data_IF_530350211482
#
_entry.id   IF_530350211482
#
_cell.length_a   1.000
_cell.length_b   1.000
_cell.length_c   1.000
_cell.angle_alpha   90.00
_cell.angle_beta   90.00
_cell.angle_gamma   90.00
#
_symmetry.space_group_name_H-M   'P 1'
#
loop_
_entity.id
_entity.type
_entity.pdbx_description
1 polymer ?
#
# COMPACT_ATOMS: atom_id res chain seq x y z
N UNK A 1 -10.53 10.78 99.60
CA UNK A 1 -9.48 11.61 98.95
C UNK A 1 -9.43 11.12 97.54
N UNK A 2 -10.14 12.08 96.93
CA UNK A 2 -10.58 11.91 95.48
C UNK A 2 -9.26 11.57 94.64
N UNK A 3 -8.79 10.48 93.83
CA UNK A 3 -8.03 10.28 93.00
C UNK A 3 -7.29 11.75 92.17
N UNK A 4 -8.29 12.54 91.38
CA UNK A 4 -7.99 13.33 90.61
C UNK A 4 -7.30 14.74 91.96
N UNK A 5 -7.60 14.73 93.28
CA UNK A 5 -6.28 15.76 93.83
C UNK A 5 -5.53 15.17 93.91
N UNK A 6 -5.21 13.87 94.04
CA UNK A 6 -4.11 12.86 94.40
C UNK A 6 -2.95 13.69 92.92
N UNK A 7 -3.51 13.11 91.36
CA UNK A 7 -3.17 13.35 90.46
C UNK A 7 -2.54 14.96 90.56
N UNK A 8 -3.39 15.81 90.94
CA UNK A 8 -3.04 17.36 90.90
C UNK A 8 -2.10 17.70 91.53
N UNK A 9 -1.87 17.07 93.16
CA UNK A 9 -0.32 16.90 93.76
C UNK A 9 0.11 16.71 93.08
N UNK A 10 0.55 15.60 92.68
CA UNK A 10 1.94 14.95 92.12
C UNK A 10 2.05 15.81 90.57
N UNK A 11 1.49 16.54 90.06
CA UNK A 11 1.95 17.00 89.16
C UNK A 11 2.27 18.65 89.06
N UNK A 12 1.70 18.95 90.77
CA UNK A 12 1.81 20.07 91.55
C UNK A 12 3.55 20.09 91.65
N UNK A 13 4.07 18.87 92.30
CA UNK A 13 5.13 18.76 92.82
C UNK A 13 6.35 18.39 91.77
N UNK A 14 5.87 17.56 90.86
CA UNK A 14 6.84 17.26 89.34
C UNK A 14 7.19 18.71 88.24
N UNK A 15 6.32 19.64 88.57
CA UNK A 15 6.36 20.53 87.48
C UNK A 15 7.33 21.07 86.89
N UNK A 16 8.17 21.23 88.13
CA UNK A 16 9.71 21.90 87.42
C UNK A 16 10.28 20.98 86.84
N UNK A 17 10.32 19.46 87.09
CA UNK A 17 10.87 18.48 86.78
C UNK A 17 10.60 18.20 85.44
N UNK A 18 9.08 18.22 84.79
CA UNK A 18 8.61 18.08 83.68
C UNK A 18 9.16 19.52 82.84
N UNK A 19 8.90 20.80 83.61
CA UNK A 19 9.58 21.97 82.65
C UNK A 19 10.95 22.04 82.24
N UNK A 20 11.71 21.27 82.70
CA UNK A 20 13.13 21.61 82.73
C UNK A 20 13.55 20.22 82.10
N UNK A 21 12.94 18.87 82.01
CA UNK A 21 12.86 17.55 81.54
C UNK A 21 12.34 18.19 80.21
N UNK A 22 11.28 18.95 79.82
CA UNK A 22 10.86 19.61 78.72
C UNK A 22 12.01 20.47 77.43
N UNK A 23 12.72 21.21 78.28
CA UNK A 23 13.28 22.29 78.10
C UNK A 23 14.88 21.25 77.56
N UNK A 24 15.33 20.40 78.34
CA UNK A 24 16.26 20.04 77.78
C UNK A 24 16.36 18.94 76.75
N UNK A 25 15.28 18.20 76.64
CA UNK A 25 14.42 17.87 75.44
C UNK A 25 14.61 18.42 74.06
N UNK A 26 13.75 19.67 74.62
CA UNK A 26 13.36 20.67 73.12
C UNK A 26 14.92 20.79 73.00
N UNK A 27 15.66 21.20 73.74
CA UNK A 27 17.21 21.83 73.31
C UNK A 27 18.38 20.66 72.66
N UNK A 28 17.83 19.68 73.44
CA UNK A 28 18.73 18.38 72.60
C UNK A 28 18.18 18.48 71.00
N UNK A 29 16.95 17.94 70.51
CA UNK A 29 16.30 17.90 69.72
C UNK A 29 16.41 19.03 68.52
N UNK A 30 16.36 20.39 69.26
CA UNK A 30 17.07 21.12 68.58
C UNK A 30 18.40 21.24 67.81
N UNK A 31 19.42 20.88 68.74
CA UNK A 31 20.43 20.55 68.19
C UNK A 31 21.05 19.60 67.69
N UNK A 32 20.20 18.19 67.54
CA UNK A 32 20.45 17.33 66.33
C UNK A 32 19.75 17.74 65.41
N UNK A 33 18.73 18.10 65.26
CA UNK A 33 17.99 18.68 64.05
C UNK A 33 18.88 19.56 63.05
N UNK A 34 19.84 20.68 63.39
CA UNK A 34 20.81 21.42 63.01
C UNK A 34 21.54 20.58 62.47
N UNK A 35 21.85 19.16 62.78
CA UNK A 35 22.41 18.10 61.83
C UNK A 35 22.09 17.38 60.60
N UNK A 36 20.28 17.38 60.12
CA UNK A 36 19.91 17.12 59.58
C UNK A 36 20.00 18.03 58.18
N UNK A 37 20.55 17.16 56.71
CA UNK A 37 20.78 17.84 55.28
C UNK A 37 19.70 18.23 54.76
N UNK A 38 19.82 19.53 54.55
CA UNK A 38 19.22 20.13 53.44
C UNK A 38 18.23 19.53 53.10
N UNK A 39 16.90 20.16 52.03
CA UNK A 39 16.34 19.44 51.41
C UNK A 39 15.89 20.29 50.66
N UNK A 40 15.92 20.29 48.98
CA UNK A 40 15.36 21.12 48.46
C UNK A 40 14.20 20.21 47.50
N UNK A 41 12.85 20.72 47.06
CA UNK A 41 11.92 20.14 46.24
C UNK A 41 12.02 20.94 45.28
N UNK A 42 11.79 20.57 43.71
CA UNK A 42 11.27 20.90 42.37
C UNK A 42 10.18 20.67 42.03
N UNK A 43 9.33 21.25 41.43
CA UNK A 43 8.00 20.72 40.73
C UNK A 43 8.27 21.81 39.52
N UNK A 44 7.56 20.74 38.31
CA UNK A 44 7.04 21.61 37.26
C UNK A 44 6.20 20.30 36.07
N UNK A 45 5.37 21.11 35.47
CA UNK A 45 4.28 21.09 34.56
C UNK A 45 4.60 20.68 33.02
N UNK A 46 4.58 19.65 32.17
CA UNK A 46 4.39 19.06 31.26
C UNK A 46 2.66 18.88 30.82
N UNK A 47 2.62 19.90 29.61
CA UNK A 47 1.27 19.71 29.06
C UNK A 47 1.51 18.18 27.85
N UNK A 48 0.63 17.48 27.78
CA UNK A 48 0.93 16.43 26.99
C UNK A 48 -0.25 16.39 25.90
N UNK A 49 -1.11 17.36 25.90
CA UNK A 49 -1.90 17.40 25.09
C UNK A 49 -2.88 15.88 24.43
N UNK A 50 -3.06 15.02 24.98
CA UNK A 50 -3.28 13.66 24.54
C UNK A 50 -5.39 14.15 24.37
N UNK A 51 -6.32 14.19 25.03
CA UNK A 51 -7.22 14.95 24.85
C UNK A 51 -7.65 15.26 23.70
N UNK A 52 -7.29 16.11 23.16
CA UNK A 52 -7.34 16.84 21.55
C UNK A 52 -6.82 16.26 20.48
N UNK A 53 -6.65 15.19 20.14
CA UNK A 53 -6.11 14.15 19.13
C UNK A 53 -7.07 13.50 18.72
N UNK A 54 -8.05 14.03 17.73
CA UNK A 54 -9.17 13.09 16.70
C UNK A 54 -7.88 12.91 16.04
N UNK A 55 -8.09 11.73 15.44
CA UNK A 55 -7.82 10.97 14.18
C UNK A 55 -8.30 11.65 13.09
N UNK A 56 -7.56 11.84 11.98
CA UNK A 56 -8.01 12.36 10.70
C UNK A 56 -9.31 11.55 10.12
N UNK A 57 -9.47 10.31 10.43
CA UNK A 57 -11.07 9.46 10.16
C UNK A 57 -11.90 10.40 11.39
N UNK A 58 -12.16 10.93 12.41
CA UNK A 58 -12.69 11.69 13.08
C UNK A 58 -13.13 10.63 14.70
N UNK A 59 -12.07 9.34 15.11
CA UNK A 59 -11.80 8.06 15.81
C UNK A 59 -11.27 9.17 17.25
N UNK A 60 -12.16 9.08 18.08
CA UNK A 60 -11.16 9.51 19.32
C UNK A 60 -10.25 8.02 19.91
N UNK A 61 -8.75 8.67 20.26
CA UNK A 61 -8.39 7.66 21.08
C UNK A 61 -8.88 6.83 21.90
N UNK A 62 -8.95 5.99 21.73
CA UNK A 62 -9.83 4.87 22.92
C UNK A 62 -9.24 4.99 24.12
N UNK A 63 -7.41 5.19 23.93
CA UNK A 63 -6.96 4.58 25.35
C UNK A 63 -6.32 6.08 25.79
N UNK A 64 -6.76 6.80 26.48
CA UNK A 64 -6.02 8.72 27.03
C UNK A 64 -5.24 8.05 28.24
N UNK A 65 -5.88 6.86 29.05
CA UNK A 65 -4.90 6.08 30.40
C UNK A 65 -3.59 5.78 29.85
N UNK A 66 -4.02 5.04 28.78
CA UNK A 66 -2.20 4.31 28.17
C UNK A 66 -1.31 5.28 27.68
N UNK A 67 -1.89 6.15 27.10
CA UNK A 67 -0.87 6.92 26.50
C UNK A 67 -0.06 7.71 27.49
N UNK A 68 -0.67 8.28 28.77
CA UNK A 68 -0.16 9.10 29.91
C UNK A 68 0.90 7.38 30.66
N UNK A 69 0.34 6.69 30.81
CA UNK A 69 1.26 5.77 31.25
C UNK A 69 2.54 5.38 30.60
N UNK A 70 2.42 5.22 29.26
CA UNK A 70 3.53 5.36 28.33
C UNK A 70 4.80 6.46 28.85
N UNK A 71 4.23 7.41 28.66
CA UNK A 71 4.88 8.78 28.89
C UNK A 71 5.68 8.58 30.41
N UNK A 72 5.13 8.13 31.38
CA UNK A 72 5.44 8.43 32.61
C UNK A 72 6.47 6.99 33.00
N UNK A 73 5.93 5.88 32.31
CA UNK A 73 7.27 4.53 31.83
C UNK A 73 8.40 5.19 31.15
N UNK A 74 7.90 5.62 30.12
CA UNK A 74 9.50 6.66 29.22
C UNK A 74 9.95 7.23 29.74
N UNK A 75 9.44 8.53 30.62
CA UNK A 75 9.95 8.90 32.08
C UNK A 75 10.91 8.50 33.06
N UNK A 76 10.70 7.25 33.10
CA UNK A 76 11.36 6.57 34.11
C UNK A 76 11.87 5.48 33.71
N UNK A 77 12.30 5.24 32.49
CA UNK A 77 12.67 3.82 31.81
C UNK A 77 14.60 4.20 32.52
N UNK A 78 15.31 2.90 32.47
CA UNK A 78 16.32 3.09 32.71
C UNK A 78 17.42 3.60 31.67
N UNK A 79 16.84 3.30 30.52
CA UNK A 79 17.66 4.22 29.24
C UNK A 79 17.77 5.95 29.28
N UNK A 80 15.89 6.09 29.43
CA UNK A 80 15.70 7.86 29.72
C UNK A 80 16.86 8.62 31.29
N UNK A 81 16.56 7.85 32.29
CA UNK A 81 17.64 8.07 33.45
C UNK A 81 19.16 8.12 33.35
N UNK A 82 19.28 6.98 32.70
CA UNK A 82 20.84 6.80 32.15
C UNK A 82 21.21 7.96 31.18
N UNK A 83 20.59 8.84 30.61
CA UNK A 83 20.98 10.13 29.91
C UNK A 83 21.00 10.91 30.64
N UNK A 84 19.77 11.38 31.31
CA UNK A 84 19.57 12.29 32.56
C UNK A 84 20.84 12.51 33.26
N UNK A 85 21.23 11.14 33.86
CA UNK A 85 22.41 10.68 34.91
C UNK A 85 23.79 11.52 33.99
N UNK A 86 23.70 11.28 33.11
CA UNK A 86 24.74 11.45 32.06
C UNK A 86 25.34 13.38 31.53
N UNK A 87 23.94 13.33 31.38
CA UNK A 87 23.71 14.96 31.07
C UNK A 87 23.72 16.04 32.34
N UNK A 88 23.44 15.45 33.45
CA UNK A 88 23.50 15.89 34.72
C UNK A 88 25.05 16.02 35.21
N UNK A 89 25.35 15.04 35.14
CA UNK A 89 27.23 14.60 35.43
C UNK A 89 28.07 16.25 34.40
N UNK A 90 27.49 15.95 32.88
CA UNK A 90 28.15 16.70 32.04
C UNK A 90 27.89 18.36 32.51
N UNK A 91 26.67 18.57 32.48
CA UNK A 91 26.50 19.92 33.16
C UNK A 91 27.33 20.21 34.12
N UNK A 92 27.09 19.49 35.69
CA UNK A 92 27.50 19.92 36.88
C UNK A 92 29.43 20.12 36.53
N UNK A 93 30.12 19.29 35.34
CA UNK A 93 31.48 19.02 35.35
C UNK A 93 31.46 20.43 34.68
N UNK A 94 31.00 20.86 33.77
CA UNK A 94 31.51 22.22 32.67
C UNK A 94 30.91 23.38 33.42
N UNK A 95 29.77 23.07 34.50
CA UNK A 95 29.34 24.82 34.87
C UNK A 95 30.10 24.93 36.63
N UNK A 96 30.18 23.90 37.20
CA UNK A 96 30.45 23.97 38.53
C UNK A 96 31.82 25.33 38.72
N UNK A 97 31.42 25.31 39.90
CA UNK A 97 32.80 26.26 40.38
C UNK A 97 32.84 25.41 41.82
N UNK A 98 34.37 25.49 42.26
CA UNK A 98 34.96 25.08 43.59
C UNK A 98 34.75 26.06 44.89
N UNK A 99 34.30 27.12 44.41
CA UNK A 99 34.86 28.68 45.59
C UNK A 99 33.30 29.02 45.76
N UNK A 100 32.35 28.89 44.43
CA UNK A 100 31.06 29.43 44.64
C UNK A 100 29.82 29.02 44.57
N UNK A 101 28.88 28.89 45.31
CA UNK A 101 27.59 28.46 44.53
C UNK A 101 27.01 29.07 43.67
N UNK A 102 26.42 27.98 42.35
CA UNK A 102 25.76 28.57 41.27
C UNK A 102 24.91 27.94 41.03
N UNK A 103 24.15 28.14 39.70
CA UNK A 103 22.31 27.71 39.62
C UNK A 103 22.73 25.82 39.17
N UNK A 104 23.85 25.29 39.05
CA UNK A 104 23.79 24.18 38.50
C UNK A 104 24.38 23.01 39.45
N UNK A 105 25.36 23.80 40.47
CA UNK A 105 25.69 22.85 41.68
C UNK A 105 26.32 23.52 42.62
N UNK A 106 25.95 23.52 44.34
CA UNK A 106 26.74 23.96 45.70
C UNK A 106 28.37 23.73 45.15
N UNK A 107 28.98 24.55 45.70
CA UNK A 107 30.16 24.77 45.39
C UNK A 107 31.02 23.13 46.25
N UNK A 108 30.23 23.11 47.29
CA UNK A 108 30.57 22.35 48.59
C UNK A 108 30.49 20.23 47.63
N UNK A 109 29.18 20.59 46.97
CA UNK A 109 29.12 19.42 46.14
C UNK A 109 29.84 19.23 45.06
N UNK A 110 30.65 19.85 44.76
CA UNK A 110 31.36 20.14 43.04
C UNK A 110 32.75 20.14 43.31
N UNK A 111 33.30 20.03 44.90
CA UNK A 111 34.50 19.77 45.56
C UNK A 111 34.22 18.60 45.18
N UNK A 112 33.38 17.76 46.26
CA UNK A 112 33.47 16.41 46.43
C UNK A 112 33.16 15.55 44.60
N UNK A 113 32.77 16.15 43.97
CA UNK A 113 32.45 15.46 42.91
C UNK A 113 34.13 15.38 42.39
N UNK A 114 34.68 16.79 42.10
CA UNK A 114 35.79 16.24 41.43
C UNK A 114 37.25 15.52 42.42
N UNK A 115 37.18 15.24 43.68
CA UNK A 115 37.46 14.52 44.49
C UNK A 115 37.09 12.78 43.99
N UNK A 116 35.94 12.67 43.48
CA UNK A 116 35.69 11.42 42.70
C UNK A 116 35.97 10.97 41.36
N UNK A 117 35.95 12.17 40.83
CA UNK A 117 36.13 11.67 39.50
C UNK A 117 37.51 11.63 38.99
N UNK A 118 37.62 10.65 38.03
CA UNK A 118 39.12 10.73 37.81
C UNK A 118 39.33 11.62 36.62
N UNK A 119 40.85 11.63 36.35
CA UNK A 119 41.88 12.72 35.71
C UNK A 119 41.41 12.33 34.57
N UNK A 120 41.33 11.20 34.12
CA UNK A 120 40.99 10.60 32.28
C UNK A 120 39.47 11.08 32.15
N UNK A 121 38.38 11.65 33.00
CA UNK A 121 37.38 11.92 32.62
C UNK A 121 37.10 13.08 32.74
N UNK A 122 38.19 13.96 33.95
CA UNK A 122 38.02 15.24 33.60
C UNK A 122 38.62 15.76 32.34
N UNK A 123 39.25 15.15 31.51
CA UNK A 123 40.28 15.48 30.73
C UNK A 123 38.84 15.44 29.56
N UNK A 124 38.17 14.73 29.56
CA UNK A 124 37.27 14.70 28.56
C UNK A 124 35.97 15.86 28.30
N UNK A 125 36.39 16.77 29.53
CA UNK A 125 34.86 17.77 29.83
C UNK A 125 35.75 19.02 28.81
N UNK A 126 34.98 19.49 27.69
CA UNK A 126 35.43 20.51 27.18
C UNK A 126 34.25 21.54 27.93
N UNK A 127 34.37 22.75 28.29
CA UNK A 127 33.77 23.75 29.15
C UNK A 127 33.30 24.83 27.94
N UNK A 128 33.81 24.85 26.96
CA UNK A 128 33.00 25.52 26.34
C UNK A 128 31.41 25.21 25.18
N UNK A 129 31.51 23.40 25.52
CA UNK A 129 30.24 23.23 24.97
C UNK A 129 29.98 21.74 25.66
N UNK A 130 28.67 22.04 26.27
CA UNK A 130 27.86 20.87 27.06
C UNK A 130 27.50 19.61 26.60
N UNK A 131 27.17 19.88 25.08
CA UNK A 131 27.16 18.34 23.87
C UNK A 131 28.43 17.60 23.74
N UNK A 132 29.47 18.19 23.19
CA UNK A 132 30.56 17.94 23.27
C UNK A 132 31.25 16.80 24.24
N UNK A 133 30.97 17.86 25.47
CA UNK A 133 30.96 17.13 27.31
C UNK A 133 30.29 15.56 26.99
N UNK A 134 29.05 15.50 26.58
CA UNK A 134 28.07 14.79 26.62
C UNK A 134 28.77 13.56 25.82
N UNK A 135 28.98 14.11 24.37
CA UNK A 135 29.53 13.22 23.56
C UNK A 135 30.55 12.49 24.12
N UNK A 136 31.64 13.16 24.85
CA UNK A 136 32.80 12.72 24.93
C UNK A 136 33.20 11.55 25.88
N UNK A 137 31.78 11.64 27.20
CA UNK A 137 31.49 10.51 28.37
C UNK A 137 31.04 9.58 28.17
N UNK A 138 29.89 9.91 26.91
CA UNK A 138 29.07 8.84 26.10
C UNK A 138 29.94 7.89 25.36
N UNK A 139 31.05 8.26 24.74
CA UNK A 139 31.88 7.32 24.05
C UNK A 139 32.91 6.82 24.61
N UNK A 140 33.10 7.46 25.98
CA UNK A 140 34.06 6.86 26.47
C UNK A 140 33.59 5.51 27.72
N UNK A 141 32.12 5.82 27.89
CA UNK A 141 31.28 5.02 28.68
C UNK A 141 31.33 3.42 28.17
N UNK A 142 31.84 2.70 28.79
CA UNK A 142 31.63 1.14 28.57
C UNK A 142 30.82 0.20 30.19
N UNK A 143 30.41 -0.48 29.62
CA UNK A 143 29.30 -1.94 30.68
C UNK A 143 31.07 -2.57 31.01
N UNK A 144 31.07 -2.16 31.92
CA UNK A 144 32.39 -2.32 32.98
C UNK A 144 32.03 -1.75 34.76
N UNK A 145 32.59 -2.33 35.32
CA UNK A 145 32.23 -2.10 37.00
C UNK A 145 33.87 -0.93 37.36
N UNK A 146 34.74 -1.17 36.38
CA UNK A 146 35.40 -0.30 36.57
C UNK A 146 35.84 0.89 35.20
N UNK A 147 34.94 1.27 34.68
CA UNK A 147 34.24 2.20 33.66
C UNK A 147 33.51 3.49 34.95
N UNK A 148 34.21 4.74 35.25
CA UNK A 148 33.89 5.76 36.16
C UNK A 148 32.30 6.23 35.94
N UNK A 149 32.12 6.11 34.30
CA UNK A 149 30.99 6.55 34.07
C UNK A 149 29.48 5.59 34.08
N UNK A 150 30.16 4.70 33.83
CA UNK A 150 28.76 3.45 33.99
C UNK A 150 28.91 3.08 35.35
N UNK A 151 29.80 2.90 36.48
CA UNK A 151 29.73 2.70 37.77
C UNK A 151 28.94 3.73 38.75
N UNK A 152 29.20 5.07 38.29
CA UNK A 152 28.48 6.52 38.75
C UNK A 152 26.82 6.02 38.40
N UNK A 153 26.45 5.32 37.70
CA UNK A 153 24.61 5.41 37.35
C UNK A 153 24.67 4.32 37.66
N UNK A 154 25.78 3.17 37.93
CA UNK A 154 24.69 1.93 38.45
C UNK A 154 24.94 1.53 40.10
N UNK A 155 25.83 2.63 40.85
CA UNK A 155 26.39 2.30 41.94
C UNK A 155 25.56 3.32 43.18
N UNK A 156 24.73 3.01 44.17
CA UNK A 156 24.46 4.47 45.05
C UNK A 156 24.97 5.34 44.93
N UNK A 157 24.49 6.53 44.15
CA UNK A 157 24.91 7.89 44.32
C UNK A 157 24.57 8.87 45.09
N UNK A 158 24.59 9.94 45.21
CA UNK A 158 23.80 10.60 46.24
C UNK A 158 22.37 11.74 45.08
N UNK A 159 23.30 11.53 43.56
CA UNK A 159 22.55 12.56 42.60
C UNK A 159 22.84 11.70 41.24
N UNK A 160 23.85 10.84 40.65
CA UNK A 160 23.65 10.48 39.54
C UNK A 160 23.60 9.00 39.23
N UNK A 161 23.03 8.39 40.54
CA UNK A 161 22.49 6.92 40.46
C UNK A 161 20.87 6.42 40.19
N UNK A 162 20.95 5.70 39.47
CA UNK A 162 19.78 5.14 38.62
C UNK A 162 18.72 5.30 40.18
N UNK A 163 19.40 4.82 41.53
CA UNK A 163 18.20 4.72 42.94
C UNK A 163 18.00 6.61 43.17
N UNK A 164 19.15 7.02 42.89
CA UNK A 164 18.67 8.75 43.22
C UNK A 164 17.66 9.42 42.36
N UNK A 165 18.02 8.99 41.14
CA UNK A 165 16.86 9.68 39.96
C UNK A 165 15.86 8.48 39.78
N UNK A 166 15.70 7.29 40.43
CA UNK A 166 14.38 6.82 40.08
C UNK A 166 13.36 7.22 41.51
N UNK A 167 13.63 8.00 42.34
CA UNK A 167 12.82 8.71 43.39
C UNK A 167 12.03 9.91 42.72
N UNK A 168 12.51 10.22 41.65
CA UNK A 168 11.91 11.28 41.02
C UNK A 168 10.85 10.81 40.68
N UNK A 169 9.34 11.27 41.06
CA UNK A 169 7.59 11.73 41.11
C UNK A 169 7.34 11.70 40.18
N UNK A 170 6.23 11.28 39.22
CA UNK A 170 6.05 11.08 38.06
C UNK A 170 4.96 10.65 37.39
N UNK A 171 3.75 12.08 37.47
CA UNK A 171 2.80 11.28 37.99
C UNK A 171 1.19 12.49 36.92
N UNK A 172 0.13 12.07 36.29
CA UNK A 172 -0.68 12.58 35.71
C UNK A 172 -1.45 13.63 36.81
N UNK A 173 -1.91 14.33 36.95
CA UNK A 173 -2.21 15.25 37.82
C UNK A 173 -3.94 15.43 37.11
N UNK A 174 -4.88 14.47 38.37
CA UNK A 174 -6.04 14.35 37.97
C UNK A 174 -6.34 13.59 36.50
N UNK A 175 -7.39 14.11 36.58
CA UNK A 175 -8.01 14.06 35.05
C UNK A 175 -7.70 14.55 33.67
N UNK A 176 -6.79 15.95 34.16
CA UNK A 176 -5.99 16.44 33.38
C UNK A 176 -5.13 15.99 32.19
N UNK A 177 -4.62 17.07 31.34
CA UNK A 177 -3.33 16.27 30.15
C UNK A 177 -2.19 16.94 30.93
N UNK A 178 -1.99 17.06 32.15
CA UNK A 178 -0.44 17.15 32.96
C UNK A 178 0.17 16.27 33.08
N UNK A 179 0.91 16.11 32.99
CA UNK A 179 2.01 15.34 34.15
C UNK A 179 3.28 16.39 34.56
N UNK A 180 2.62 15.87 35.66
CA UNK A 180 3.83 16.54 37.08
C UNK A 180 5.26 15.97 37.46
N UNK A 181 6.20 16.20 37.63
CA UNK A 181 7.52 15.92 37.99
C UNK A 181 7.89 16.55 39.24
N UNK A 182 8.67 15.88 40.28
CA UNK A 182 8.19 16.19 41.63
C UNK A 182 9.72 15.20 42.14
N UNK A 183 10.81 16.46 42.67
CA UNK A 183 11.82 15.36 42.42
C UNK A 183 12.76 16.34 44.02
N UNK A 184 13.30 15.97 45.02
CA UNK A 184 13.80 16.11 46.07
C UNK A 184 15.51 15.65 45.85
N UNK A 185 16.35 17.02 46.55
CA UNK A 185 17.74 16.30 46.84
C UNK A 185 18.29 17.21 47.48
N UNK A 186 19.35 17.31 48.09
CA UNK A 186 20.21 18.16 48.91
C UNK A 186 20.85 19.48 48.46
N UNK A 187 21.29 18.96 47.13
CA UNK A 187 21.33 20.24 46.34
C UNK A 187 20.30 20.88 45.24
N UNK A 188 20.16 22.46 45.59
CA UNK A 188 19.28 23.06 44.86
C UNK A 188 18.91 23.24 43.28
N UNK A 189 20.59 23.25 43.06
CA UNK A 189 20.82 23.39 41.20
C UNK A 189 20.90 22.08 40.55
N UNK A 190 21.62 21.12 41.35
CA UNK A 190 21.10 19.43 41.29
C UNK A 190 19.70 19.29 41.11
N UNK A 191 18.77 19.33 41.87
CA UNK A 191 17.69 19.17 42.04
C UNK A 191 16.67 19.64 40.79
N UNK A 192 16.88 21.40 40.53
CA UNK A 192 16.19 21.81 39.39
C UNK A 192 16.62 21.48 38.10
N UNK A 193 18.07 21.25 37.67
CA UNK A 193 18.47 20.64 36.38
C UNK A 193 18.12 19.38 36.32
N UNK A 194 18.28 18.21 37.29
CA UNK A 194 17.87 17.08 37.04
C UNK A 194 16.61 17.20 36.65
N UNK A 195 15.53 18.35 36.94
CA UNK A 195 13.92 18.06 36.35
C UNK A 195 14.24 18.52 35.05
N UNK A 196 14.80 19.57 34.75
CA UNK A 196 14.60 20.40 33.61
C UNK A 196 15.47 19.13 32.73
N UNK A 197 16.66 18.50 32.90
CA UNK A 197 17.46 17.44 31.79
C UNK A 197 16.16 16.46 31.66
N UNK A 198 15.67 15.66 32.34
CA UNK A 198 14.30 14.55 32.51
C UNK A 198 13.45 15.13 31.54
N UNK A 199 12.86 15.98 31.42
CA UNK A 199 11.65 17.01 30.95
C UNK A 199 12.56 17.10 29.60
N UNK A 200 13.61 17.55 28.90
CA UNK A 200 14.19 17.38 27.42
C UNK A 200 14.74 16.30 27.05
N UNK A 201 14.70 14.78 28.08
CA UNK A 201 15.48 13.68 27.44
C UNK A 201 13.89 13.54 26.93
N UNK A 202 12.65 13.17 28.22
CA UNK A 202 11.15 12.70 27.83
C UNK A 202 10.79 13.25 26.65
N UNK A 203 10.69 14.39 26.26
CA UNK A 203 10.44 14.65 24.84
C UNK A 203 11.31 14.19 23.81
N UNK A 204 12.85 14.01 23.85
CA UNK A 204 13.31 13.49 22.44
C UNK A 204 12.76 12.20 22.39
N UNK A 205 13.31 11.20 23.90
CA UNK A 205 13.01 9.86 23.48
C UNK A 205 11.47 9.33 23.17
N UNK A 206 10.43 10.18 23.38
CA UNK A 206 8.83 10.14 23.61
C UNK A 206 9.10 10.43 21.69
N UNK A 207 9.75 11.57 21.16
CA UNK A 207 9.24 11.76 19.66
C UNK A 207 10.43 10.61 19.07
N UNK A 208 11.39 9.94 19.42
CA UNK A 208 12.01 8.80 18.64
C UNK A 208 11.25 7.93 18.57
N UNK A 209 10.68 7.53 19.62
CA UNK A 209 9.51 6.23 19.80
C UNK A 209 8.68 6.38 18.79
N UNK A 210 7.79 7.27 18.72
CA UNK A 210 6.63 8.01 17.99
C UNK A 210 7.58 7.58 16.23
N UNK A 211 8.25 8.66 16.14
CA UNK A 211 8.82 8.08 14.70
C UNK A 211 9.60 7.58 13.99
N UNK A 212 10.02 6.10 15.29
CA UNK A 212 10.69 5.60 14.60
C UNK A 212 9.50 4.21 13.45
N UNK A 213 8.57 4.24 14.51
CA UNK A 213 7.52 2.91 14.19
C UNK A 213 6.64 3.80 12.73
N UNK A 214 6.76 4.87 12.73
CA UNK A 214 5.95 5.34 11.70
C UNK A 214 7.42 5.86 10.58
N UNK A 215 8.04 5.84 10.35
CA UNK A 215 9.37 6.13 9.37
C UNK A 215 9.46 4.33 8.72
N UNK A 216 9.37 3.84 9.66
CA UNK A 216 9.96 2.04 9.07
C UNK A 216 8.60 1.60 8.67
N UNK A 217 7.26 2.07 8.55
CA UNK A 217 6.13 1.63 8.18
C UNK A 217 5.96 2.06 6.70
N UNK A 218 6.59 3.48 6.83
CA UNK A 218 6.92 4.29 5.14
C UNK A 218 7.73 3.52 4.75
N UNK A 219 8.74 3.45 4.96
CA UNK A 219 9.99 2.81 4.10
C UNK A 219 9.65 1.45 3.74
N UNK A 220 8.98 0.21 4.36
CA UNK A 220 8.47 -0.48 4.10
C UNK A 220 7.33 -0.86 2.90
N UNK A 221 6.44 0.49 2.93
CA UNK A 221 5.15 0.66 1.91
C UNK A 221 5.67 0.79 0.63
N UNK A 222 6.83 1.71 0.88
CA UNK A 222 7.64 2.93 -0.31
C UNK A 222 8.34 1.41 -0.88
N UNK A 223 9.01 0.67 -0.32
CA UNK A 223 9.37 -1.13 -0.93
C UNK A 223 8.47 -1.49 -1.71
N UNK A 224 7.62 -2.09 -0.79
CA UNK A 224 5.89 -2.16 -1.12
C UNK A 224 5.32 -1.86 -2.99
N UNK A 225 5.17 -0.72 -2.58
CA UNK A 225 4.81 0.11 -3.84
C UNK A 225 5.63 -0.01 -5.17
N UNK A 226 7.14 -0.04 -4.65
CA UNK A 226 8.25 -0.39 -5.82
C UNK A 226 8.05 -1.52 -6.86
N UNK A 227 7.67 -2.73 -5.47
CA UNK A 227 7.57 -4.11 -6.23
C UNK A 227 6.01 -4.42 -7.25
N UNK A 228 5.33 -3.68 -6.23
CA UNK A 228 4.10 -3.64 -7.06
C UNK A 228 3.62 -2.98 -8.46
N UNK A 229 4.62 -2.32 -8.02
CA UNK A 229 4.53 -1.06 -9.42
C UNK A 229 5.37 -1.97 -10.64
N UNK A 230 6.47 -2.35 -10.20
CA UNK A 230 7.09 -3.24 -10.64
C UNK A 230 6.58 -4.90 -11.63
N UNK A 231 5.73 -5.34 -10.98
CA UNK A 231 4.75 -6.43 -10.94
C UNK A 231 3.80 -6.22 -11.94
N UNK A 232 3.05 -4.83 -11.74
CA UNK A 232 2.03 -4.63 -12.95
C UNK A 232 2.77 -4.52 -14.23
N UNK A 233 3.82 -3.83 -13.91
CA UNK A 233 4.66 -3.18 -15.85
C UNK A 233 4.67 -4.92 -16.28
N UNK A 234 5.37 -5.61 -15.56
CA UNK A 234 5.84 -7.19 -15.84
C UNK A 234 4.24 -7.62 -16.31
N UNK A 235 3.32 -7.61 -16.11
CA UNK A 235 2.06 -8.20 -16.56
C UNK A 235 1.86 -7.82 -17.66
N UNK A 236 1.85 -6.55 -17.67
CA UNK A 236 1.34 -5.42 -18.76
C UNK A 236 2.14 -5.50 -20.10
N UNK A 237 3.49 -5.51 -19.84
CA UNK A 237 4.70 -6.26 -20.63
C UNK A 237 4.25 -7.70 -21.61
N UNK A 238 3.63 -8.86 -20.29
CA UNK A 238 3.57 -10.02 -20.56
C UNK A 238 1.97 -10.10 -21.61
N UNK A 239 1.52 -9.38 -21.65
CA UNK A 239 0.26 -9.27 -22.38
C UNK A 239 0.09 -8.64 -23.56
N UNK A 240 1.20 -7.57 -23.60
CA UNK A 240 1.67 -6.87 -24.75
C UNK A 240 2.30 -7.25 -26.01
N UNK A 241 3.29 -8.05 -25.36
CA UNK A 241 4.28 -9.04 -26.33
C UNK A 241 3.26 -10.49 -26.42
N UNK A 242 2.32 -11.05 -26.02
CA UNK A 242 1.49 -11.76 -25.93
C UNK A 242 0.42 -11.27 -27.13
N UNK A 243 -0.13 -10.32 -27.26
CA UNK A 243 -0.50 -9.85 -28.10
C UNK A 243 -0.06 -8.99 -29.64
N UNK A 244 0.97 -8.93 -29.83
CA UNK A 244 2.17 -8.87 -30.79
C UNK A 244 2.15 -9.99 -31.46
N UNK A 245 2.73 -10.86 -30.73
CA UNK A 245 3.30 -12.46 -30.90
C UNK A 245 1.61 -13.23 -31.64
N UNK A 246 0.32 -13.17 -31.07
CA UNK A 246 -0.63 -13.66 -31.80
C UNK A 246 -1.69 -12.87 -33.01
N UNK A 247 -1.10 -11.83 -33.36
CA UNK A 247 -1.46 -10.38 -33.56
C UNK A 247 -2.23 -10.19 -33.40
N UNK A 248 -3.15 -9.89 -31.68
CA UNK A 248 -3.97 -9.74 -31.28
C UNK A 248 -4.42 -8.24 -31.21
N UNK A 249 -4.88 -6.80 -31.86
CA UNK A 249 -5.62 -6.11 -30.98
C UNK A 249 -6.37 -5.93 -30.30
N UNK A 250 -7.43 -6.58 -30.42
CA UNK A 250 -8.51 -6.36 -29.42
C UNK A 250 -9.29 -7.88 -29.94
N UNK A 251 -9.33 -8.51 -28.83
CA UNK A 251 -9.56 -10.02 -28.82
C UNK A 251 -11.42 -10.57 -28.99
N UNK A 252 -11.90 -9.35 -28.23
CA UNK A 252 -13.51 -9.53 -28.16
C UNK A 252 -14.19 -8.91 -29.55
N UNK A 253 -13.31 -7.93 -30.30
CA UNK A 253 -14.15 -7.36 -31.27
C UNK A 253 -13.36 -8.18 -32.47
N UNK A 254 -12.46 -9.23 -32.16
CA UNK A 254 -11.92 -9.78 -33.66
C UNK A 254 -12.64 -11.12 -33.38
N UNK A 255 -13.09 -11.41 -32.11
CA UNK A 255 -13.69 -12.67 -31.86
C UNK A 255 -15.11 -12.66 -32.59
N UNK A 256 -15.73 -11.26 -32.66
CA UNK A 256 -17.11 -11.18 -32.93
C UNK A 256 -17.18 -10.92 -34.09
N UNK A 257 -16.59 -10.44 -35.10
CA UNK A 257 -15.61 -10.14 -36.22
C UNK A 257 -15.65 -11.64 -36.83
N UNK A 258 -15.16 -12.53 -36.35
CA UNK A 258 -15.32 -14.07 -36.76
C UNK A 258 -16.11 -14.73 -36.61
N UNK A 259 -17.34 -14.42 -35.62
CA UNK A 259 -18.42 -15.35 -35.38
C UNK A 259 -19.58 -14.48 -36.44
N UNK A 260 -19.38 -13.09 -36.84
CA UNK A 260 -20.27 -12.46 -37.48
C UNK A 260 -20.15 -12.91 -38.79
N UNK A 261 -18.46 -12.88 -39.36
CA UNK A 261 -18.33 -13.56 -40.77
C UNK A 261 -18.71 -15.12 -41.04
N UNK A 262 -18.43 -15.61 -39.89
CA UNK A 262 -19.03 -17.46 -39.68
C UNK A 262 -21.02 -17.43 -39.85
N UNK A 263 -21.00 -16.79 -39.42
CA UNK A 263 -23.12 -16.73 -39.38
C UNK A 263 -23.17 -15.98 -40.76
N UNK A 264 -22.65 -15.02 -41.21
CA UNK A 264 -23.06 -14.68 -42.67
C UNK A 264 -22.15 -16.34 -43.71
N UNK A 265 -21.38 -16.80 -43.38
CA UNK A 265 -21.18 -17.59 -43.99
C UNK A 265 -22.02 -19.14 -44.37
N UNK A 266 -22.62 -19.14 -43.05
CA UNK A 266 -23.77 -20.42 -42.47
C UNK A 266 -24.55 -20.05 -43.54
N UNK A 267 -25.20 -18.59 -43.47
CA UNK A 267 -26.30 -18.62 -44.60
C UNK A 267 -26.10 -18.61 -45.70
N UNK A 268 -24.96 -18.03 -45.80
CA UNK A 268 -25.31 -18.08 -47.92
C UNK A 268 -24.97 -19.42 -47.96
N UNK A 269 -24.12 -20.09 -47.66
CA UNK A 269 -24.07 -21.76 -47.68
C UNK A 269 -25.44 -22.47 -47.35
N UNK A 270 -26.33 -22.19 -46.52
CA UNK A 270 -27.48 -22.71 -46.85
C UNK A 270 -28.61 -22.30 -47.97
N UNK A 271 -28.37 -21.23 -48.35
CA UNK A 271 -29.40 -20.71 -49.17
C UNK A 271 -28.11 -21.32 -51.11
N UNK A 272 -27.19 -21.21 -51.02
CA UNK A 272 -26.66 -21.84 -52.40
C UNK A 272 -26.87 -23.27 -52.32
N UNK A 273 -27.18 -23.96 -51.33
CA UNK A 273 -27.67 -25.44 -50.80
C UNK A 273 -28.93 -25.97 -51.28
N UNK A 274 -29.66 -24.70 -51.07
CA UNK A 274 -31.31 -24.93 -51.28
C UNK A 274 -31.29 -24.53 -53.09
N UNK A 275 -31.04 -23.65 -53.50
CA UNK A 275 -30.45 -23.28 -54.77
C UNK A 275 -29.87 -24.18 -55.86
N UNK A 276 -29.04 -25.46 -55.26
CA UNK A 276 -28.41 -26.17 -56.15
C UNK A 276 -29.55 -27.36 -56.35
N UNK A 277 -29.95 -27.67 -55.06
CA UNK A 277 -31.22 -28.98 -54.94
C UNK A 277 -32.39 -28.63 -55.82
N UNK A 278 -32.46 -27.10 -55.64
CA UNK A 278 -34.06 -26.75 -56.76
C UNK A 278 -33.58 -26.65 -57.87
N UNK A 279 -32.14 -26.38 -58.50
CA UNK A 279 -31.64 -26.45 -59.87
C UNK A 279 -31.72 -27.69 -60.20
N UNK A 280 -30.86 -29.19 -59.99
CA UNK A 280 -30.68 -30.46 -59.61
C UNK A 280 -32.36 -30.86 -59.84
N UNK A 281 -33.35 -30.62 -58.80
CA UNK A 281 -34.78 -31.47 -59.62
C UNK A 281 -35.62 -31.09 -60.43
N UNK A 282 -35.53 -29.63 -60.62
CA UNK A 282 -36.07 -29.21 -61.98
C UNK A 282 -35.71 -29.21 -63.00
N UNK A 283 -34.00 -29.46 -63.25
CA UNK A 283 -33.28 -30.36 -63.99
C UNK A 283 -33.76 -31.26 -64.63
N UNK A 284 -33.71 -32.54 -63.37
CA UNK A 284 -34.30 -34.00 -63.61
C UNK A 284 -36.21 -34.19 -63.94
N UNK A 285 -36.71 -33.49 -63.81
CA UNK A 285 -37.89 -33.00 -63.69
C UNK A 285 -38.13 -33.15 -64.89
N UNK A 286 -37.38 -31.51 -65.60
CA UNK A 286 -37.25 -31.35 -67.22
C UNK A 286 -36.99 -32.59 -67.92
N UNK A 287 -36.05 -33.30 -67.16
CA UNK A 287 -35.18 -34.41 -68.47
C UNK A 287 -35.96 -35.50 -68.41
N UNK A 288 -36.91 -35.45 -67.51
CA UNK A 288 -38.02 -37.16 -67.53
C UNK A 288 -39.06 -36.60 -68.77
N UNK A 289 -39.74 -35.19 -68.49
CA UNK A 289 -40.30 -34.77 -69.86
C UNK A 289 -39.82 -34.80 -71.13
N UNK A 290 -38.68 -34.34 -71.31
CA UNK A 290 -37.97 -34.33 -72.56
C UNK A 290 -37.32 -35.63 -73.20
N UNK A 291 -37.52 -37.04 -72.36
CA UNK A 291 -36.70 -37.85 -72.52
C UNK A 291 -35.52 -37.79 -73.63
N UNK A 292 -35.85 -38.88 -74.47
CA UNK A 292 -34.30 -39.15 -75.44
C UNK A 292 -33.89 -37.52 -75.88
N UNK A 293 -34.25 -36.67 -76.01
CA UNK A 293 -33.94 -35.35 -76.65
C UNK A 293 -32.73 -34.66 -75.44
N UNK A 294 -33.41 -34.78 -74.15
CA UNK A 294 -32.73 -34.05 -73.37
C UNK A 294 -31.41 -34.83 -73.15
N UNK A 295 -31.20 -36.46 -73.35
CA UNK A 295 -30.11 -36.95 -73.50
C UNK A 295 -28.81 -36.31 -74.70
N UNK A 296 -29.58 -36.28 -75.38
CA UNK A 296 -28.70 -35.64 -76.91
C UNK A 296 -28.31 -34.43 -76.86
N UNK A 297 -29.11 -33.58 -75.96
CA UNK A 297 -28.76 -32.39 -75.62
C UNK A 297 -27.42 -32.12 -74.49
N UNK A 298 -27.47 -32.35 -73.49
CA UNK A 298 -26.90 -32.80 -72.42
C UNK A 298 -25.58 -33.30 -72.96
N UNK A 299 -25.56 -34.62 -74.34
CA UNK A 299 -24.35 -35.10 -74.61
C UNK A 299 -23.44 -34.51 -75.66
N UNK A 300 -24.09 -32.81 -75.97
CA UNK A 300 -22.78 -32.33 -76.57
C UNK A 300 -21.78 -31.46 -76.24
N UNK A 301 -20.88 -32.05 -76.67
CA UNK A 301 -19.98 -31.80 -76.50
C UNK A 301 -19.33 -30.23 -76.19
N UNK A 302 -20.50 -29.34 -77.19
CA UNK A 302 -20.30 -27.95 -77.17
C UNK A 302 -20.74 -27.54 -75.70
N UNK A 303 -21.84 -27.87 -75.43
CA UNK A 303 -22.96 -27.59 -74.60
C UNK A 303 -22.33 -27.98 -72.99
N UNK A 304 -21.28 -29.16 -73.15
CA UNK A 304 -20.22 -29.72 -71.59
C UNK A 304 -19.58 -28.70 -71.43
N UNK A 305 -19.01 -28.51 -72.59
CA UNK A 305 -17.74 -27.13 -72.79
C UNK A 305 -17.59 -26.02 -71.79
N UNK A 306 -19.13 -25.30 -72.41
CA UNK A 306 -19.23 -24.18 -71.72
C UNK A 306 -19.87 -24.14 -70.54
N UNK A 307 -20.55 -24.98 -70.28
CA UNK A 307 -21.25 -25.62 -68.97
C UNK A 307 -19.56 -25.47 -67.75
N UNK A 308 -18.88 -26.01 -68.12
CA UNK A 308 -17.30 -26.32 -67.49
C UNK A 308 -16.67 -25.11 -67.07
N UNK A 309 -16.65 -24.30 -68.18
CA UNK A 309 -16.44 -23.10 -68.16
C UNK A 309 -17.04 -21.79 -67.43
N UNK A 310 -18.22 -21.95 -68.03
CA UNK A 310 -18.76 -21.69 -66.41
C UNK A 310 -18.92 -21.95 -64.82
N UNK A 311 -18.45 -23.04 -64.90
CA UNK A 311 -18.48 -23.26 -63.01
C UNK A 311 -16.87 -22.77 -62.66
N UNK A 312 -15.86 -22.59 -63.91
CA UNK A 312 -14.34 -22.59 -63.31
C UNK A 312 -14.47 -20.87 -63.18
N UNK A 313 -14.99 -20.34 -64.24
CA UNK A 313 -15.17 -18.60 -63.88
C UNK A 313 -16.43 -18.10 -62.65
N UNK A 314 -17.47 -19.03 -62.61
CA UNK A 314 -18.17 -18.53 -61.71
C UNK A 314 -17.22 -19.15 -60.40
N UNK A 315 -16.50 -19.98 -60.27
CA UNK A 315 -15.50 -20.41 -58.94
C UNK A 315 -14.21 -19.18 -59.10
N UNK A 316 -13.60 -18.69 -60.07
CA UNK A 316 -12.74 -17.90 -60.05
C UNK A 316 -13.44 -16.38 -59.49
N UNK A 317 -14.75 -16.11 -59.84
CA UNK A 317 -15.02 -14.86 -59.09
C UNK A 317 -15.08 -15.14 -57.58
N UNK A 318 -15.75 -16.16 -57.11
CA UNK A 318 -16.44 -16.33 -56.09
C UNK A 318 -15.42 -16.34 -54.89
N UNK A 319 -13.95 -17.24 -55.64
CA UNK A 319 -12.90 -16.99 -55.13
C UNK A 319 -12.57 -15.95 -54.62
N UNK A 320 -12.62 -15.19 -56.12
CA UNK A 320 -11.93 -13.05 -55.46
C UNK A 320 -13.01 -12.76 -55.06
N UNK A 321 -14.41 -12.77 -54.78
CA UNK A 321 -15.02 -11.82 -53.75
C UNK A 321 -15.56 -12.64 -52.60
N UNK A 322 -14.81 -13.82 -51.85
CA UNK A 322 -15.46 -14.38 -50.68
C UNK A 322 -13.60 -13.83 -49.99
N UNK A 323 -12.59 -13.88 -51.08
CA UNK A 323 -11.43 -14.39 -50.33
C UNK A 323 -10.24 -12.61 -50.34
N UNK A 324 -11.14 -11.65 -50.88
CA UNK A 324 -9.98 -10.42 -51.56
C UNK A 324 -10.79 -9.21 -50.52
N UNK A 325 -10.68 -8.48 -50.22
CA UNK A 325 -11.39 -7.59 -49.42
C UNK A 325 -11.51 -6.36 -50.12
N UNK A 326 -12.71 -5.38 -49.55
CA UNK A 326 -13.89 -4.79 -50.24
C UNK A 326 -12.34 -3.66 -51.61
N UNK A 327 -11.23 -3.19 -50.86
CA UNK A 327 -10.29 -2.23 -51.54
C UNK A 327 -10.01 -2.98 -52.83
N UNK A 328 -9.48 -4.08 -52.93
CA UNK A 328 -8.93 -5.10 -53.52
C UNK A 328 -9.76 -5.49 -55.02
N UNK A 329 -11.36 -5.57 -54.27
CA UNK A 329 -13.00 -5.60 -55.13
C UNK A 329 -13.03 -4.66 -56.15
N UNK A 330 -12.78 -3.54 -56.14
CA UNK A 330 -12.82 -2.25 -56.68
C UNK A 330 -12.20 -2.02 -57.93
N UNK A 331 -10.62 -2.41 -57.69
CA UNK A 331 -10.19 -2.39 -59.23
C UNK A 331 -9.66 -3.29 -59.86
N UNK A 332 -9.89 -4.62 -59.39
CA UNK A 332 -9.64 -5.44 -59.72
C UNK A 332 -10.28 -5.73 -61.65
N UNK A 333 -9.87 -5.70 -62.25
CA UNK A 333 -9.69 -6.01 -63.46
C UNK A 333 -9.70 -7.40 -63.64
N UNK A 334 -9.15 -8.36 -63.38
CA UNK A 334 -9.40 -9.84 -63.48
C UNK A 334 -10.68 -9.96 -63.21
N UNK A 335 -11.66 -9.90 -62.49
CA UNK A 335 -12.98 -10.06 -61.83
C UNK A 335 -13.44 -9.03 -62.69
N UNK A 336 -13.36 -8.23 -63.50
CA UNK A 336 -14.35 -7.75 -64.35
C UNK A 336 -14.24 -8.65 -65.80
N UNK A 337 -13.19 -9.09 -65.87
CA UNK A 337 -13.01 -9.96 -66.98
C UNK A 337 -13.74 -11.04 -66.90
N UNK A 338 -13.81 -11.92 -65.80
CA UNK A 338 -14.20 -13.28 -65.89
C UNK A 338 -15.66 -13.44 -65.20
N UNK A 339 -16.35 -11.97 -64.98
CA UNK A 339 -17.55 -11.61 -65.14
C UNK A 339 -18.05 -11.56 -66.30
N UNK A 340 -17.61 -10.69 -67.41
CA UNK A 340 -17.68 -10.52 -68.75
C UNK A 340 -17.63 -11.98 -69.85
N UNK A 341 -16.83 -12.51 -69.26
CA UNK A 341 -16.74 -13.76 -69.75
C UNK A 341 -17.43 -15.04 -69.36
N UNK A 342 -18.00 -14.93 -67.97
CA UNK A 342 -19.06 -15.83 -67.68
C UNK A 342 -20.38 -15.73 -68.65
N UNK A 343 -20.56 -14.29 -68.85
CA UNK A 343 -22.21 -13.35 -69.68
C UNK A 343 -21.62 -13.57 -70.97
N UNK A 344 -20.46 -14.21 -71.35
CA UNK A 344 -20.36 -14.46 -72.57
C UNK A 344 -20.40 -16.32 -72.87
N UNK A 345 -20.17 -16.60 -71.89
CA UNK A 345 -20.68 -18.49 -71.94
C UNK A 345 -21.78 -18.54 -71.45
N UNK A 346 -22.47 -17.82 -70.74
CA UNK A 346 -24.49 -18.01 -70.82
C UNK A 346 -24.72 -17.55 -72.33
N UNK A 347 -24.32 -16.58 -72.85
CA UNK A 347 -25.30 -16.29 -74.05
C UNK A 347 -24.66 -17.61 -75.34
N UNK A 348 -23.29 -17.89 -75.11
CA UNK A 348 -23.04 -19.02 -75.84
C UNK A 348 -24.02 -20.28 -76.00
N UNK A 349 -24.52 -20.84 -74.35
CA UNK A 349 -25.40 -21.73 -73.88
C UNK A 349 -26.73 -21.42 -74.13
N UNK A 350 -27.01 -20.43 -74.27
CA UNK A 350 -28.26 -19.85 -75.34
C UNK A 350 -28.39 -20.07 -76.66
N UNK A 351 -27.42 -19.72 -77.53
CA UNK A 351 -27.39 -19.62 -78.62
C UNK A 351 -27.17 -21.42 -79.04
N UNK A 352 -27.04 -21.94 -78.36
CA UNK A 352 -26.96 -23.50 -78.47
C UNK A 352 -28.17 -24.27 -78.33
N UNK A 353 -28.93 -23.49 -77.71
CA UNK A 353 -30.95 -23.84 -77.50
C UNK A 353 -31.09 -23.69 -78.48
N UNK A 354 -31.23 -22.14 -79.11
CA UNK A 354 -31.48 -21.62 -80.62
C UNK A 354 -31.56 -22.94 -81.41
N UNK A 355 -30.23 -22.90 -81.62
CA UNK A 355 -29.80 -24.14 -82.55
C UNK A 355 -30.38 -25.23 -82.67
N UNK A 356 -30.61 -25.61 -81.83
CA UNK A 356 -31.25 -27.05 -81.11
C UNK A 356 -32.74 -27.71 -81.63
N UNK A 357 -33.06 -25.98 -82.04
CA UNK A 357 -34.87 -25.92 -81.97
C UNK A 357 -35.69 -26.25 -83.25
N UNK A 358 -34.61 -26.77 -84.00
CA UNK A 358 -35.19 -27.62 -85.23
C UNK A 358 -36.45 -28.77 -85.10
N UNK A 359 -36.90 -28.82 -83.75
CA UNK A 359 -37.82 -30.17 -83.35
C UNK A 359 -39.18 -29.74 -81.97
N UNK A 360 -39.38 -28.84 -82.50
CA UNK A 360 -40.64 -28.04 -81.91
C UNK A 360 -41.58 -28.98 -80.70
N UNK A 361 -42.14 -29.87 -81.34
CA UNK A 361 -43.40 -30.33 -80.05
C UNK A 361 -42.59 -32.13 -79.19
N UNK A 362 -43.17 -32.28 -78.20
CA UNK A 362 -43.33 -33.29 -77.51
C UNK A 362 -44.41 -34.14 -78.07
N UNK A 363 -44.55 -35.45 -77.35
CA UNK A 363 -45.11 -36.30 -78.11
C UNK A 363 -46.79 -36.19 -77.57
N UNK A 364 -46.62 -35.24 -76.83
CA UNK A 364 -48.25 -34.44 -76.20
C UNK A 364 -48.57 -32.92 -76.70
N UNK A 365 -47.96 -32.35 -77.56
CA UNK A 365 -48.38 -31.18 -78.03
C UNK A 365 -47.57 -30.53 -77.76
N UNK A 366 -47.17 -30.14 -76.88
CA UNK A 366 -46.42 -28.56 -75.70
C UNK A 366 -45.28 -28.51 -76.65
N UNK A 367 -45.27 -27.29 -76.86
CA UNK A 367 -43.73 -26.50 -77.55
C UNK A 367 -42.95 -27.16 -76.34
N UNK A 368 -41.39 -27.26 -77.54
CA UNK A 368 -40.68 -28.01 -76.22
C UNK A 368 -39.30 -26.60 -75.94
N UNK A 369 -39.73 -25.52 -76.80
CA UNK A 369 -38.36 -24.34 -76.54
C UNK A 369 -38.45 -23.55 -75.58
N UNK A 370 -39.30 -23.74 -74.48
CA UNK A 370 -39.69 -23.47 -73.05
C UNK A 370 -39.28 -24.12 -72.10
N UNK A 371 -38.91 -25.62 -72.27
CA UNK A 371 -38.58 -26.56 -71.75
C UNK A 371 -37.30 -26.79 -71.65
N UNK A 372 -36.66 -26.54 -72.55
CA UNK A 372 -35.23 -26.85 -73.32
C UNK A 372 -34.88 -25.38 -72.66
N UNK A 373 -34.96 -23.86 -72.83
CA UNK A 373 -34.49 -22.73 -72.58
C UNK A 373 -34.56 -23.20 -70.73
N UNK A 374 -35.37 -23.56 -69.97
CA UNK A 374 -35.82 -23.91 -68.51
C UNK A 374 -34.70 -24.90 -68.59
N UNK A 375 -34.34 -25.98 -68.95
CA UNK A 375 -33.52 -26.91 -68.46
C UNK A 375 -32.19 -26.47 -68.48
N UNK A 376 -31.90 -25.76 -69.46
CA UNK A 376 -30.25 -25.09 -69.70
C UNK A 376 -29.96 -23.90 -68.71
N UNK A 377 -31.36 -23.26 -67.85
CA UNK A 377 -31.00 -22.27 -66.91
C UNK A 377 -30.97 -23.21 -65.62
N UNK A 378 -31.66 -24.40 -65.38
CA UNK A 378 -31.53 -25.48 -64.60
C UNK A 378 -30.20 -25.43 -64.52
N UNK A 379 -29.37 -26.04 -65.54
CA UNK A 379 -27.79 -26.47 -65.75
C UNK A 379 -27.23 -25.72 -65.61
N UNK A 380 -27.03 -24.44 -65.67
CA UNK A 380 -26.36 -23.68 -65.46
C UNK A 380 -26.38 -23.19 -64.05
N UNK A 381 -27.29 -22.78 -63.45
CA UNK A 381 -27.76 -22.52 -61.78
C UNK A 381 -27.23 -23.66 -60.80
N UNK A 382 -26.99 -24.78 -61.73
CA UNK A 382 -26.75 -26.21 -60.66
C UNK A 382 -25.24 -25.85 -60.83
N UNK A 383 -24.63 -25.45 -62.17
CA UNK A 383 -23.10 -25.45 -62.09
C UNK A 383 -22.76 -24.23 -61.32
N UNK A 384 -23.29 -23.24 -61.68
CA UNK A 384 -22.76 -22.17 -60.94
C UNK A 384 -23.01 -23.16 -59.17
N UNK A 385 -23.93 -23.08 -58.65
CA UNK A 385 -24.76 -23.51 -57.25
C UNK A 385 -23.94 -24.34 -57.05
N UNK A 386 -22.94 -25.16 -57.32
CA UNK A 386 -22.25 -26.18 -57.38
C UNK A 386 -20.78 -25.91 -57.26
N UNK A 387 -20.00 -24.53 -58.02
CA UNK A 387 -18.92 -24.07 -57.96
C UNK A 387 -19.29 -23.53 -56.97
N UNK A 388 -20.47 -22.57 -56.28
CA UNK A 388 -20.10 -21.51 -55.28
C UNK A 388 -19.82 -22.80 -53.57
N UNK A 389 -20.96 -23.46 -53.75
CA UNK A 389 -20.95 -24.82 -52.28
C UNK A 389 -19.47 -24.91 -52.33
N UNK A 390 -18.82 -24.98 -53.22
CA UNK A 390 -17.29 -25.63 -53.05
C UNK A 390 -16.44 -24.38 -52.68
N UNK A 391 -16.56 -23.36 -52.82
CA UNK A 391 -15.89 -22.37 -52.32
C UNK A 391 -16.17 -21.55 -50.98
N UNK A 392 -17.32 -21.65 -50.72
CA UNK A 392 -18.13 -21.58 -49.33
C UNK A 392 -17.09 -22.71 -48.75
N UNK A 393 -17.75 -23.76 -48.90
CA UNK A 393 -16.57 -24.71 -48.38
C UNK A 393 -15.40 -25.00 -47.78
N UNK A 394 -14.53 -24.77 -48.72
CA UNK A 394 -13.14 -23.98 -48.69
C UNK A 394 -13.20 -22.76 -47.79
N UNK A 395 -14.14 -21.56 -47.73
CA UNK A 395 -13.70 -20.93 -46.69
C UNK A 395 -14.32 -21.01 -46.06
N UNK A 396 -15.38 -21.78 -45.20
CA UNK A 396 -15.59 -22.08 -44.32
C UNK A 396 -14.60 -23.17 -43.38
N UNK A 397 -14.11 -24.38 -44.09
CA UNK A 397 -12.97 -24.95 -43.08
C UNK A 397 -11.55 -23.73 -42.84
N UNK A 398 -11.28 -22.72 -43.74
CA UNK A 398 -10.53 -21.75 -43.46
C UNK A 398 -11.01 -21.01 -41.95
N UNK A 399 -11.95 -20.88 -42.07
CA UNK A 399 -12.82 -19.91 -40.54
C UNK A 399 -12.51 -21.05 -39.51
N UNK A 400 -12.93 -22.20 -39.91
CA UNK A 400 -12.86 -23.36 -38.22
C UNK A 400 -11.53 -23.16 -37.93
N UNK A 401 -10.74 -23.35 -39.15
CA UNK A 401 -9.33 -23.35 -39.03
C UNK A 401 -8.65 -22.05 -37.81
N UNK A 402 -9.27 -20.77 -38.55
CA UNK A 402 -8.89 -20.00 -37.32
C UNK A 402 -9.54 -19.89 -36.29
N UNK A 403 -10.69 -20.13 -35.92
CA UNK A 403 -11.53 -20.23 -35.07
C UNK A 403 -10.77 -21.49 -33.75
N UNK A 404 -10.11 -22.48 -34.80
CA UNK A 404 -9.20 -23.30 -33.66
C UNK A 404 -8.07 -22.51 -32.89
N UNK A 405 -7.50 -22.07 -33.50
CA UNK A 405 -6.35 -20.86 -33.45
C UNK A 405 -6.58 -20.33 -32.37
N UNK A 406 -7.53 -19.51 -32.23
CA UNK A 406 -8.07 -18.25 -31.81
C UNK A 406 -8.83 -17.96 -30.80
N UNK A 407 -9.71 -19.31 -30.46
CA UNK A 407 -9.88 -19.73 -29.29
C UNK A 407 -8.82 -20.01 -27.73
N UNK A 408 -7.49 -20.75 -28.19
CA UNK A 408 -6.79 -20.50 -27.07
C UNK A 408 -6.72 -19.40 -26.62
N UNK A 409 -6.09 -18.50 -27.76
CA UNK A 409 -6.02 -17.13 -27.24
C UNK A 409 -6.46 -16.00 -26.87
N UNK A 410 -8.04 -16.67 -26.62
CA UNK A 410 -8.33 -15.58 -25.93
C UNK A 410 -8.63 -16.07 -24.27
N UNK A 411 -8.70 -17.32 -24.06
CA UNK A 411 -8.22 -17.87 -23.27
C UNK A 411 -7.16 -17.42 -22.34
N UNK A 412 -6.08 -17.29 -23.26
CA UNK A 412 -4.68 -16.83 -22.61
C UNK A 412 -4.79 -15.29 -22.20
N UNK A 413 -5.19 -14.25 -23.18
CA UNK A 413 -5.44 -12.94 -23.02
C UNK A 413 -6.45 -12.54 -22.00
N UNK A 414 -7.63 -13.31 -21.54
CA UNK A 414 -8.29 -12.88 -20.83
C UNK A 414 -7.63 -13.75 -19.07
N UNK A 415 -6.72 -14.46 -19.31
CA UNK A 415 -6.03 -14.95 -17.90
C UNK A 415 -5.04 -14.08 -17.43
N UNK A 416 -4.28 -13.44 -18.73
CA UNK A 416 -3.21 -12.13 -18.44
C UNK A 416 -4.31 -11.07 -17.82
N UNK A 417 -4.93 -10.36 -18.49
CA UNK A 417 -5.82 -9.34 -18.06
C UNK A 417 -6.22 -9.91 -16.64
N UNK A 418 -6.83 -10.84 -16.46
CA UNK A 418 -7.11 -10.80 -14.96
C UNK A 418 -5.64 -11.02 -13.87
N UNK A 419 -4.64 -11.07 -14.11
CA UNK A 419 -3.12 -10.94 -14.00
C UNK A 419 -2.80 -9.37 -13.32
N UNK A 420 -3.01 -9.05 -14.77
CA UNK A 420 -3.04 -7.48 -14.00
C UNK A 420 -3.77 -6.56 -13.65
N UNK A 421 -5.22 -7.44 -13.48
CA UNK A 421 -6.42 -7.09 -12.55
C UNK A 421 -6.02 -7.04 -10.51
N UNK A 422 -5.53 -8.03 -10.53
CA UNK A 422 -4.70 -8.47 -9.20
C UNK A 422 -3.51 -7.29 -9.04
N UNK A 423 -2.75 -7.41 -10.25
CA UNK A 423 -1.21 -6.90 -9.79
C UNK A 423 -1.63 -5.29 -9.38
N UNK A 424 -3.07 -4.59 -10.43
CA UNK A 424 -2.89 -3.33 -9.76
C UNK A 424 -3.85 -3.11 -8.86
N UNK A 425 -5.08 -3.95 -8.25
CA UNK A 425 -5.13 -4.17 -7.06
C UNK A 425 -4.67 -4.14 -6.33
N UNK A 426 -3.38 -4.86 -6.27
CA UNK A 426 -2.34 -5.35 -5.33
C UNK A 426 -1.29 -3.46 -4.80
N UNK A 427 -0.98 -2.82 -6.42
CA UNK A 427 -1.09 -1.58 -6.53
C UNK A 427 -1.22 -0.71 -5.63
N UNK A 428 -2.90 -0.31 -6.02
CA UNK A 428 -3.49 0.21 -4.92
C UNK A 428 -3.65 0.69 -3.39
N UNK A 429 -3.77 -1.01 -3.45
CA UNK A 429 -3.56 -1.46 -1.90
C UNK A 429 -2.68 -0.71 -1.34
N UNK A 430 -0.94 -1.28 -1.76
CA UNK A 430 -0.02 -0.61 -1.20
C UNK A 430 0.13 0.89 -1.22
N UNK A 431 -0.13 1.55 -2.26
CA UNK A 431 -0.60 2.87 -2.23
C UNK A 431 -1.56 3.81 -0.86
N UNK A 432 -2.42 3.03 -0.81
CA UNK A 432 -3.21 3.51 0.47
C UNK A 432 -2.45 2.90 1.17
N UNK A 433 -1.85 2.10 2.26
CA UNK A 433 -1.07 2.08 2.90
C UNK A 433 0.46 2.73 3.15
N UNK A 434 0.88 3.26 2.08
CA UNK A 434 1.77 4.46 1.87
C UNK A 434 1.06 5.86 2.31
N UNK A 435 -0.16 6.00 1.78
CA UNK A 435 -0.83 7.28 2.06
C UNK A 435 -1.48 7.44 3.25
N UNK A 436 -1.46 6.58 3.78
CA UNK A 436 -1.93 6.02 5.66
C UNK A 436 -0.71 6.66 6.43
N UNK A 437 0.28 5.54 5.99
CA UNK A 437 1.76 6.13 7.08
C UNK A 437 2.16 7.20 7.21
N UNK A 438 1.98 7.89 6.40
CA UNK A 438 2.32 9.66 5.29
C UNK A 438 1.41 10.36 6.11
N UNK A 439 -0.10 10.29 6.39
CA UNK A 439 -0.74 10.73 7.04
C UNK A 439 -0.36 10.37 8.54
N UNK A 440 -0.54 9.34 9.13
CA UNK A 440 0.38 8.74 10.03
C UNK A 440 1.02 10.03 10.94
N UNK A 441 1.95 10.25 10.37
CA UNK A 441 3.80 10.71 10.63
C UNK A 441 3.46 12.18 10.45
N UNK A 442 2.09 12.49 9.59
CA UNK A 442 1.88 14.15 9.76
C UNK A 442 1.05 14.42 11.07
N UNK A 443 0.27 13.68 11.31
CA UNK A 443 -0.46 13.91 12.18
C UNK A 443 0.66 13.51 13.69
N UNK A 444 1.27 12.73 13.85
CA UNK A 444 2.54 12.64 14.93
C UNK A 444 3.29 13.92 14.67
N UNK A 445 3.71 14.48 13.68
CA UNK A 445 4.47 16.06 13.54
C UNK A 445 3.45 16.94 14.05
N UNK A 446 2.01 16.79 13.95
CA UNK A 446 1.25 17.81 14.62
C UNK A 446 1.16 17.90 15.92
N UNK A 447 1.13 16.75 16.29
CA UNK A 447 0.54 16.12 17.93
C UNK A 447 1.96 16.67 18.65
N UNK A 448 3.43 15.99 18.11
CA UNK A 448 4.24 16.00 18.85
C UNK A 448 5.08 17.65 19.65
N UNK A 449 4.33 18.52 18.81
CA UNK A 449 4.27 19.86 18.94
C UNK A 449 3.15 20.33 20.44
N UNK A 450 2.86 19.36 20.84
CA UNK A 450 1.90 19.54 21.97
C UNK A 450 2.43 19.56 23.30
N UNK A 451 3.57 18.03 23.33
CA UNK A 451 4.31 17.66 24.81
C UNK A 451 5.06 19.62 25.03
N UNK A 452 4.28 20.14 26.00
CA UNK A 452 4.64 21.75 26.14
C UNK A 452 5.07 21.48 27.55
N UNK A 453 6.29 22.14 28.18
CA UNK A 453 6.82 22.75 29.57
C UNK A 453 5.59 23.99 30.00
N UNK A 454 4.24 23.87 30.54
CA UNK A 454 3.87 24.97 31.20
C UNK A 454 4.08 25.51 32.32
N UNK A 455 5.00 25.19 33.03
CA UNK A 455 5.69 25.31 34.39
C UNK A 455 7.03 24.57 34.34
N UNK A 456 7.74 25.74 33.72
CA UNK A 456 9.05 25.15 34.00
C UNK A 456 9.25 24.90 35.65
N UNK A 457 10.62 24.16 35.70
CA UNK A 457 11.29 23.94 37.16
C UNK A 457 11.86 25.01 37.63
N UNK A 458 11.56 25.67 38.81
CA UNK A 458 11.80 27.11 39.36
C UNK A 458 12.87 26.73 40.52
N UNK A 459 14.02 27.60 40.32
CA UNK A 459 15.17 27.53 41.46
C UNK A 459 14.49 28.03 42.53
N UNK A 460 15.10 26.49 43.69
CA UNK A 460 14.25 26.17 44.85
C UNK A 460 15.12 26.99 46.41
N UNK A 461 14.82 28.47 46.54
CA UNK A 461 15.58 29.54 47.29
C UNK A 461 15.21 28.97 48.46
N UNK A 462 14.22 28.19 49.11
CA UNK A 462 14.22 28.12 50.41
C UNK A 462 13.91 26.18 50.56
N UNK A 463 14.74 25.88 52.03
CA UNK A 463 14.98 24.54 52.26
C UNK A 463 13.45 23.84 52.36
N UNK A 464 13.18 22.57 52.55
CA UNK A 464 11.79 22.20 53.05
C UNK A 464 11.95 22.05 54.55
N UNK A 465 12.47 23.13 55.53
CA UNK A 465 12.68 22.90 56.73
C UNK A 465 11.46 22.59 57.76
N UNK A 466 10.31 22.88 56.99
CA UNK A 466 9.15 21.99 58.21
C UNK A 466 9.54 20.78 58.60
N UNK A 467 9.98 20.15 58.36
CA UNK A 467 10.51 18.82 58.94
C UNK A 467 11.40 19.08 60.04
N UNK A 468 11.79 19.98 60.44
CA UNK A 468 12.92 20.49 60.92
C UNK A 468 11.74 20.85 62.11
N UNK A 469 11.45 21.95 61.76
CA UNK A 469 10.06 22.51 62.47
C UNK A 469 9.22 21.38 63.24
N UNK A 470 8.79 20.49 62.65
CA UNK A 470 7.96 19.35 63.20
C UNK A 470 8.37 18.61 64.03
N UNK A 471 9.79 18.16 64.08
CA UNK A 471 10.07 17.38 65.23
C UNK A 471 11.09 18.12 65.98
N UNK A 472 10.74 19.66 66.46
CA UNK A 472 10.86 20.29 67.34
C UNK A 472 10.01 20.74 68.36
N UNK A 473 8.25 20.35 67.72
CA UNK A 473 7.40 20.65 68.32
C UNK A 473 6.42 19.40 68.52
N UNK A 474 7.44 18.35 68.23
CA UNK A 474 6.74 17.16 68.15
C UNK A 474 7.59 16.58 69.60
#
# INVERSE_FOLDING_TARGET
>A
MDIIQFIAQFFYRIRYWLLWGGFIVTALVAYFTQFLPFSYTVNSNIYAGVTNVTNIDGSKIENISSTFDNLINIAKSKSTLEKVSLRLLATNLVYGEEWQDNMHIQAKHYRQLLQHTPKEVLALVDRSSLDKTVGNLQAYRQESAANFVYSMFSRPTEFYSFHALEQITVKRLGTSDLISFTYTSPDPGITQNTIKILEDELIKAYEILRFSATNSAIAYFEEQVRLAKTNLNKEEDNLMHYNVEHSVINYDNQSKDLAITKYNLDDREELAQRTYKSAVALRRMLEDKMDIRAKIIRDNTKLLKELEKVTELNQNILEQEIFSTDTELKDNEQLRQNRTDLRNSENRISQISDNLNEYNFTKEGVGIDNMVTEWLMACINEAKTKAELKVLHERRNDILNQYREFAPVGTQVKRKERAIGIAEDTYREQLRGLSEARLRLQNIKMTTANLQIIAPPEFPLTDNGRKRLLYVVA
#
